data_IF_183733635862
#
_entry.id   IF_183733635862
#
_cell.length_a   1.000
_cell.length_b   1.000
_cell.length_c   1.000
_cell.angle_alpha   90.00
_cell.angle_beta   90.00
_cell.angle_gamma   90.00
#
_symmetry.space_group_name_H-M   'P 1'
#
loop_
_entity.id
_entity.type
_entity.pdbx_description
1 polymer ?
#
# COMPACT_ATOMS: atom_id res chain seq x y z
N UNK A 1 -18.81 21.57 -38.53
CA UNK A 1 -18.73 22.59 -39.31
C UNK A 1 -16.99 23.17 -38.31
N UNK A 2 -15.91 23.10 -38.95
CA UNK A 2 -15.14 23.34 -39.92
C UNK A 2 -13.68 22.87 -40.08
N UNK A 3 -13.44 21.84 -40.56
CA UNK A 3 -11.81 21.88 -41.23
C UNK A 3 -10.74 23.17 -41.62
N UNK A 4 -10.20 22.09 -41.62
CA UNK A 4 -8.61 22.87 -42.37
C UNK A 4 -7.51 22.49 -41.90
N UNK A 5 -7.04 20.73 -42.23
CA UNK A 5 -6.29 20.62 -43.68
C UNK A 5 -4.49 20.94 -43.44
N UNK A 6 -4.28 20.06 -43.41
CA UNK A 6 -2.49 19.79 -43.80
C UNK A 6 -1.43 20.59 -44.24
N UNK A 7 -0.45 20.35 -44.29
CA UNK A 7 0.79 20.30 -45.20
C UNK A 7 1.64 19.31 -44.38
N UNK A 8 1.93 18.12 -45.37
CA UNK A 8 3.77 18.06 -45.14
C UNK A 8 4.70 18.14 -46.14
N UNK A 9 5.84 18.27 -45.43
CA UNK A 9 6.82 18.80 -47.14
C UNK A 9 8.04 17.94 -46.15
N UNK A 10 8.43 16.73 -46.66
CA UNK A 10 9.90 16.34 -46.75
C UNK A 10 10.82 17.09 -47.55
N UNK A 11 11.31 17.02 -48.07
CA UNK A 11 12.89 17.37 -48.20
C UNK A 11 14.44 16.85 -48.10
N UNK A 12 14.66 15.84 -48.32
CA UNK A 12 16.24 15.00 -48.05
C UNK A 12 16.88 15.26 -49.36
N UNK A 13 17.98 14.79 -49.74
CA UNK A 13 19.07 14.63 -50.34
C UNK A 13 20.09 15.76 -50.62
N UNK A 14 21.19 16.24 -50.53
CA UNK A 14 22.41 15.76 -51.51
C UNK A 14 23.81 15.21 -50.49
N UNK A 15 24.34 13.97 -50.59
CA UNK A 15 25.90 14.39 -50.81
C UNK A 15 26.40 14.74 -51.73
N UNK A 16 27.14 15.15 -51.78
CA UNK A 16 28.48 15.60 -52.92
C UNK A 16 29.92 15.18 -52.30
N UNK A 17 30.72 14.39 -52.68
CA UNK A 17 31.55 13.89 -52.62
C UNK A 17 32.66 13.92 -54.00
N UNK A 18 33.75 14.95 -53.73
CA UNK A 18 35.22 15.35 -54.24
C UNK A 18 36.21 16.06 -53.74
N UNK A 19 37.37 15.88 -52.84
CA UNK A 19 38.22 14.78 -54.67
C UNK A 19 40.04 15.37 -54.29
N UNK A 20 40.78 15.42 -53.63
CA UNK A 20 42.03 15.68 -53.03
C UNK A 20 42.85 15.66 -53.98
N UNK A 21 44.55 16.03 -54.46
CA UNK A 21 45.29 16.43 -53.03
C UNK A 21 46.61 17.50 -53.93
N UNK A 22 47.74 17.67 -54.40
CA UNK A 22 48.70 17.54 -53.05
C UNK A 22 49.41 18.89 -52.50
N UNK A 23 50.58 19.26 -52.03
CA UNK A 23 51.90 20.00 -52.04
C UNK A 23 52.26 19.71 -50.77
N UNK A 24 53.84 19.10 -51.00
CA UNK A 24 54.86 18.99 -50.20
C UNK A 24 55.86 20.23 -49.77
N UNK A 25 55.97 20.59 -48.47
CA UNK A 25 57.38 21.45 -48.49
C UNK A 25 58.18 21.02 -46.59
N UNK A 26 59.22 20.05 -46.58
CA UNK A 26 59.93 20.26 -45.29
C UNK A 26 60.49 21.40 -45.42
N UNK A 27 61.06 22.16 -44.25
CA UNK A 27 61.90 21.75 -43.34
C UNK A 27 62.23 21.66 -41.65
N UNK A 28 63.52 22.15 -40.91
CA UNK A 28 63.87 21.00 -40.80
C UNK A 28 64.41 20.70 -39.31
N UNK A 29 64.93 19.67 -38.81
CA UNK A 29 65.55 19.37 -37.08
C UNK A 29 65.75 19.95 -36.57
N UNK A 30 65.37 19.51 -35.01
CA UNK A 30 66.31 19.10 -34.11
C UNK A 30 65.37 18.17 -32.75
N UNK A 31 65.33 17.28 -32.70
CA UNK A 31 65.94 16.29 -30.82
C UNK A 31 64.25 15.88 -30.42
N UNK A 32 63.39 15.08 -31.17
CA UNK A 32 62.08 14.32 -30.19
C UNK A 32 62.91 13.34 -29.66
N UNK A 33 62.82 13.24 -28.37
CA UNK A 33 63.02 12.43 -27.22
C UNK A 33 61.77 10.97 -27.71
N UNK A 34 62.46 10.42 -28.20
CA UNK A 34 61.26 9.02 -28.11
C UNK A 34 60.61 8.70 -26.81
N UNK A 35 59.47 8.13 -27.16
CA UNK A 35 58.42 7.20 -26.03
C UNK A 35 59.25 6.12 -26.01
N UNK A 36 59.32 5.18 -24.99
CA UNK A 36 59.86 3.53 -25.18
C UNK A 36 58.61 3.14 -25.61
N UNK A 37 59.21 2.48 -27.00
CA UNK A 37 59.04 0.86 -27.16
C UNK A 37 58.33 0.04 -26.57
N UNK A 38 56.47 -0.38 -27.15
CA UNK A 38 56.30 -1.41 -26.38
C UNK A 38 56.84 -2.48 -26.85
N UNK A 39 57.35 -3.41 -25.45
CA UNK A 39 57.34 -4.58 -26.01
C UNK A 39 56.45 -5.90 -25.94
N UNK A 40 56.43 -5.95 -26.99
CA UNK A 40 55.30 -7.17 -27.46
C UNK A 40 55.01 -8.04 -26.30
N UNK A 41 54.24 -8.26 -25.22
CA UNK A 41 53.87 -9.45 -24.14
C UNK A 41 52.88 -9.61 -25.30
N UNK A 42 52.81 -10.93 -25.77
CA UNK A 42 51.94 -11.90 -26.53
C UNK A 42 50.71 -12.38 -24.86
N UNK A 43 49.60 -11.34 -25.22
CA UNK A 43 48.82 -11.90 -24.09
C UNK A 43 48.29 -13.02 -24.57
N UNK A 44 48.87 -14.21 -24.12
CA UNK A 44 48.11 -15.76 -24.09
C UNK A 44 48.06 -15.90 -23.13
N UNK A 45 46.69 -15.74 -22.15
CA UNK A 45 46.32 -15.81 -21.01
C UNK A 45 46.18 -17.58 -20.94
N UNK A 46 47.10 -18.01 -20.53
CA UNK A 46 46.72 -19.66 -20.20
C UNK A 46 46.13 -19.93 -18.79
N UNK A 47 45.24 -21.10 -18.58
CA UNK A 47 44.78 -21.68 -16.96
C UNK A 47 46.03 -21.47 -15.76
N UNK A 48 47.39 -21.27 -16.67
CA UNK A 48 48.46 -21.61 -15.44
C UNK A 48 48.72 -20.12 -14.94
N UNK A 49 47.96 -19.21 -16.08
CA UNK A 49 48.49 -17.29 -15.43
C UNK A 49 48.08 -17.44 -14.55
N UNK A 50 46.79 -18.03 -13.89
CA UNK A 50 45.86 -18.03 -13.34
C UNK A 50 45.77 -17.78 -12.00
N UNK A 51 47.32 -18.86 -11.53
CA UNK A 51 47.86 -19.76 -10.52
C UNK A 51 49.08 -18.76 -9.92
N UNK A 52 49.50 -18.04 -10.39
CA UNK A 52 50.33 -16.61 -9.61
C UNK A 52 49.49 -15.69 -9.09
N UNK A 53 49.76 -15.70 -7.71
CA UNK A 53 49.09 -14.79 -6.69
C UNK A 53 50.71 -13.57 -6.92
N UNK A 54 50.16 -12.54 -8.03
CA UNK A 54 51.09 -11.36 -8.65
C UNK A 54 50.87 -10.19 -7.02
N UNK A 55 52.09 -10.28 -5.94
CA UNK A 55 52.16 -9.60 -4.93
C UNK A 55 52.14 -7.95 -5.32
N UNK A 56 50.88 -7.60 -4.43
CA UNK A 56 50.37 -6.31 -4.54
C UNK A 56 51.99 -5.20 -4.76
N UNK A 57 51.96 -4.23 -5.49
CA UNK A 57 52.97 -3.43 -5.20
C UNK A 57 52.78 -2.13 -4.70
N UNK A 58 53.74 -1.87 -3.93
CA UNK A 58 53.55 -0.68 -2.87
C UNK A 58 52.83 0.21 -3.00
N UNK A 59 52.71 0.81 -4.35
CA UNK A 59 51.81 2.18 -4.62
C UNK A 59 50.33 0.97 -4.30
N UNK A 60 49.66 -0.21 -4.83
CA UNK A 60 48.87 -0.54 -4.49
C UNK A 60 48.30 -0.58 -2.81
N UNK A 61 49.13 -1.61 -2.51
CA UNK A 61 49.34 -2.00 -0.74
C UNK A 61 48.99 -0.33 -0.46
N UNK A 62 49.39 1.22 -0.69
CA UNK A 62 49.37 2.58 -0.26
C UNK A 62 47.91 2.66 0.04
N UNK A 63 47.17 2.59 -1.92
CA UNK A 63 45.75 2.30 -2.32
C UNK A 63 44.76 1.68 -0.92
N UNK A 64 45.47 0.55 -0.93
CA UNK A 64 44.64 -0.05 -0.56
C UNK A 64 44.59 0.52 1.19
N UNK A 65 45.55 1.01 1.77
CA UNK A 65 45.32 1.42 3.13
C UNK A 65 44.59 2.71 3.41
N UNK A 66 44.79 3.38 2.34
CA UNK A 66 43.92 4.34 2.40
C UNK A 66 42.68 4.27 1.97
N UNK A 67 42.28 3.49 1.16
CA UNK A 67 40.73 3.00 1.10
C UNK A 67 40.22 2.82 2.09
N UNK A 68 40.71 1.63 2.99
CA UNK A 68 40.30 0.98 4.01
C UNK A 68 40.00 2.38 5.58
N UNK A 69 41.18 3.12 5.36
CA UNK A 69 40.79 3.92 6.57
C UNK A 69 39.95 5.47 6.05
N UNK A 70 40.13 5.25 4.42
CA UNK A 70 38.29 5.98 4.54
C UNK A 70 37.51 5.19 4.61
N UNK A 71 37.28 4.02 4.51
CA UNK A 71 35.91 3.00 4.80
C UNK A 71 35.81 3.19 6.11
N UNK A 72 36.80 2.95 7.50
CA UNK A 72 36.15 3.05 8.71
C UNK A 72 35.68 4.44 9.03
N UNK A 73 36.27 5.74 8.34
CA UNK A 73 35.61 6.72 8.86
C UNK A 73 34.10 7.18 8.06
N UNK A 74 34.22 6.44 6.93
CA UNK A 74 32.67 6.65 6.65
C UNK A 74 31.84 5.85 7.59
N UNK A 75 32.08 4.59 7.86
CA UNK A 75 31.33 3.71 9.02
C UNK A 75 31.51 4.62 10.06
N UNK A 76 32.24 5.60 10.82
CA UNK A 76 31.93 6.04 12.32
C UNK A 76 31.12 7.09 11.75
N UNK A 77 31.25 7.70 10.43
CA UNK A 77 30.41 8.72 10.08
C UNK A 77 28.96 8.24 9.58
N UNK A 78 28.57 7.77 9.47
CA UNK A 78 27.05 6.93 9.27
C UNK A 78 26.53 6.63 10.40
N UNK A 79 27.42 6.26 11.90
CA UNK A 79 27.05 5.40 13.00
C UNK A 79 26.43 7.23 13.37
N UNK A 80 27.06 8.29 13.10
CA UNK A 80 26.80 9.35 13.96
C UNK A 80 25.49 9.80 13.48
N UNK A 81 25.37 10.06 11.95
CA UNK A 81 24.21 10.11 10.94
C UNK A 81 22.80 9.08 11.16
N UNK A 82 22.79 7.68 12.05
CA UNK A 82 21.93 7.77 12.20
C UNK A 82 21.03 7.94 13.34
N UNK A 83 22.15 8.32 14.46
CA UNK A 83 21.06 8.81 15.56
C UNK A 83 20.56 9.92 15.35
N UNK A 84 21.23 11.14 14.49
CA UNK A 84 20.70 12.23 14.22
C UNK A 84 19.22 11.91 12.82
N UNK A 85 19.85 10.86 12.56
CA UNK A 85 18.29 10.56 11.53
C UNK A 85 17.29 9.78 12.20
N UNK A 86 17.74 9.08 13.11
CA UNK A 86 16.34 8.79 14.35
C UNK A 86 15.52 9.83 15.32
N UNK A 87 16.39 11.10 15.74
CA UNK A 87 15.85 11.70 15.97
C UNK A 87 14.73 12.90 15.44
N UNK A 88 15.21 12.98 14.10
CA UNK A 88 14.31 13.59 13.27
C UNK A 88 13.25 12.28 13.25
N UNK A 89 13.10 11.67 12.32
CA UNK A 89 12.21 10.38 12.32
C UNK A 89 11.44 10.55 13.73
N UNK A 90 11.83 10.44 14.90
CA UNK A 90 10.70 10.77 16.16
C UNK A 90 9.74 11.85 16.01
N UNK A 91 10.64 12.91 15.70
CA UNK A 91 9.71 14.36 15.53
C UNK A 91 8.83 14.24 14.63
N UNK A 92 9.05 13.13 12.76
CA UNK A 92 8.10 13.54 12.26
C UNK A 92 7.15 12.45 12.84
N UNK A 93 7.65 11.34 13.50
CA UNK A 93 6.56 10.56 14.08
C UNK A 93 4.94 10.73 15.22
N UNK A 94 5.65 11.85 15.54
CA UNK A 94 4.56 12.59 16.22
C UNK A 94 3.98 13.28 14.91
N UNK A 95 4.12 14.46 14.93
CA UNK A 95 3.26 14.62 13.34
C UNK A 95 2.63 13.49 13.03
N UNK A 96 3.04 12.30 12.24
CA UNK A 96 2.53 11.09 11.72
C UNK A 96 1.63 10.88 12.45
N UNK A 97 1.11 10.72 14.11
CA UNK A 97 0.47 10.57 14.70
C UNK A 97 -0.65 11.47 15.05
N UNK A 98 -0.69 12.99 14.96
CA UNK A 98 -1.58 13.78 14.92
C UNK A 98 -2.01 13.60 13.76
N UNK A 99 -2.08 12.91 12.15
CA UNK A 99 -2.63 13.36 11.07
C UNK A 99 -3.16 11.62 11.54
N UNK A 100 -2.83 10.88 12.01
CA UNK A 100 -3.92 9.07 11.90
C UNK A 100 -4.83 9.59 13.27
N UNK A 101 -4.51 10.52 14.00
CA UNK A 101 -5.59 11.05 15.06
C UNK A 101 -6.89 11.52 14.16
N UNK A 102 -6.22 12.61 13.51
CA UNK A 102 -7.30 12.96 12.52
C UNK A 102 -8.48 12.25 11.25
N UNK A 103 -7.77 11.20 10.88
CA UNK A 103 -7.70 10.27 10.25
C UNK A 103 -9.01 9.24 10.88
N UNK A 104 -8.86 9.13 12.07
CA UNK A 104 -9.77 8.13 13.05
C UNK A 104 -10.67 8.94 13.44
N UNK A 105 -11.06 9.95 13.71
CA UNK A 105 -11.96 11.18 14.12
C UNK A 105 -13.11 11.08 12.35
N UNK A 106 -12.13 11.30 11.30
CA UNK A 106 -12.78 11.58 10.43
C UNK A 106 -13.88 10.07 9.78
N UNK A 107 -13.34 8.80 9.53
CA UNK A 107 -13.55 7.14 10.21
C UNK A 107 -14.60 7.40 10.86
N UNK A 108 -14.81 7.74 12.19
CA UNK A 108 -15.97 7.68 13.23
C UNK A 108 -17.06 8.69 12.76
N UNK A 109 -16.76 9.80 12.07
CA UNK A 109 -17.78 10.64 11.55
C UNK A 109 -18.40 9.82 10.25
N UNK A 110 -17.42 9.76 9.16
CA UNK A 110 -18.15 8.61 8.14
C UNK A 110 -19.14 7.65 8.69
N UNK A 111 -18.36 6.74 9.71
CA UNK A 111 -19.26 5.41 10.35
C UNK A 111 -21.16 6.10 11.15
N UNK A 112 -20.78 7.11 11.79
CA UNK A 112 -22.22 7.62 11.86
C UNK A 112 -22.82 8.03 10.77
N UNK A 113 -22.49 8.86 9.64
CA UNK A 113 -23.42 9.06 8.35
C UNK A 113 -23.68 8.02 7.93
N UNK A 114 -23.40 7.27 7.24
CA UNK A 114 -23.38 6.11 7.09
C UNK A 114 -24.12 5.11 8.08
N UNK A 115 -24.52 5.04 9.14
CA UNK A 115 -25.16 4.22 9.76
C UNK A 115 -26.45 4.82 10.04
N UNK A 116 -26.98 6.53 10.04
CA UNK A 116 -27.77 7.23 9.80
C UNK A 116 -28.81 6.88 8.51
N UNK A 117 -27.48 6.41 7.35
CA UNK A 117 -28.16 6.02 5.84
C UNK A 117 -29.17 4.64 6.12
N UNK A 118 -27.99 3.81 6.58
CA UNK A 118 -28.66 1.99 6.77
C UNK A 118 -29.89 2.63 7.51
N UNK A 119 -30.13 3.31 8.25
CA UNK A 119 -30.92 3.08 9.37
C UNK A 119 -31.94 3.41 8.95
N UNK A 120 -32.26 4.76 8.08
CA UNK A 120 -33.15 5.64 7.08
C UNK A 120 -33.88 4.33 6.21
N UNK A 121 -32.93 3.59 5.26
CA UNK A 121 -33.23 3.15 4.33
C UNK A 121 -34.04 1.35 5.00
N UNK A 122 -33.78 1.16 6.16
CA UNK A 122 -34.12 -0.27 7.27
C UNK A 122 -35.49 0.10 7.74
N UNK A 123 -35.70 1.31 8.00
CA UNK A 123 -36.91 2.03 8.23
C UNK A 123 -38.29 1.92 7.48
N UNK A 124 -37.59 2.56 6.38
CA UNK A 124 -38.11 2.49 4.86
C UNK A 124 -38.72 0.88 4.59
N UNK A 125 -37.75 0.06 4.61
CA UNK A 125 -38.27 -1.34 4.26
C UNK A 125 -38.89 -2.05 5.07
N UNK A 126 -38.86 -1.86 6.39
CA UNK A 126 -39.82 -2.28 7.47
C UNK A 126 -41.21 -1.51 7.25
N UNK A 127 -41.14 -0.38 6.76
CA UNK A 127 -42.56 0.42 6.81
C UNK A 127 -43.09 -0.13 5.72
N UNK A 128 -42.81 -0.93 4.62
CA UNK A 128 -43.34 -1.32 3.47
C UNK A 128 -43.70 -2.42 3.31
N UNK A 129 -42.78 -3.05 4.16
CA UNK A 129 -42.62 -4.84 3.74
C UNK A 129 -43.30 -5.49 5.01
N UNK A 130 -43.01 -4.87 6.23
CA UNK A 130 -43.09 -5.71 7.09
C UNK A 130 -44.47 -4.75 8.09
N UNK A 131 -44.66 -3.63 8.71
CA UNK A 131 -45.18 -3.27 9.71
C UNK A 131 -46.76 -3.73 9.37
N UNK A 132 -47.30 -3.71 8.02
CA UNK A 132 -48.95 -3.98 7.55
C UNK A 132 -48.89 -5.76 8.00
N UNK A 133 -47.91 -6.31 8.39
CA UNK A 133 -48.29 -7.56 8.03
C UNK A 133 -47.50 -8.59 9.68
N UNK A 134 -47.69 -7.57 10.40
CA UNK A 134 -47.26 -8.44 12.29
C UNK A 134 -48.06 -8.68 12.81
N UNK A 135 -48.07 -10.42 13.09
CA UNK A 135 -49.14 -10.88 13.98
C UNK A 135 -49.86 -10.23 15.36
N UNK A 136 -51.21 -10.12 15.67
CA UNK A 136 -52.22 -9.71 16.46
C UNK A 136 -51.34 -10.16 17.79
N UNK A 137 -50.79 -11.70 17.68
CA UNK A 137 -50.24 -12.23 19.09
C UNK A 137 -49.35 -12.18 18.89
N UNK A 138 -48.13 -11.25 18.08
CA UNK A 138 -47.27 -11.54 17.77
C UNK A 138 -46.74 -10.53 19.74
N UNK A 139 -45.66 -11.63 20.24
CA UNK A 139 -44.28 -11.53 21.11
C UNK A 139 -44.17 -10.10 21.21
N UNK A 140 -43.63 -9.60 20.33
CA UNK A 140 -42.96 -8.53 20.15
C UNK A 140 -43.50 -7.18 19.28
N UNK A 141 -43.35 -6.34 19.84
CA UNK A 141 -43.58 -5.37 19.52
C UNK A 141 -43.69 -4.30 18.17
N UNK A 142 -44.15 -3.68 16.79
CA UNK A 142 -43.65 -3.00 16.27
C UNK A 142 -42.34 -3.03 16.01
N UNK A 143 -42.35 -1.71 17.00
CA UNK A 143 -40.81 -0.78 17.39
C UNK A 143 -39.56 -1.83 17.62
N UNK A 144 -40.11 -3.56 18.76
CA UNK A 144 -38.93 -4.29 18.92
C UNK A 144 -38.71 -4.94 17.42
N UNK A 145 -39.42 -5.16 16.23
CA UNK A 145 -39.26 -5.76 14.95
C UNK A 145 -38.56 -4.64 14.38
N UNK A 146 -39.19 -3.38 14.37
CA UNK A 146 -37.99 -2.40 13.63
C UNK A 146 -36.62 -2.15 14.02
N UNK A 147 -36.51 -2.29 15.64
CA UNK A 147 -35.12 -1.73 15.75
C UNK A 147 -34.60 -3.47 15.52
N UNK A 148 -34.68 -4.42 15.40
CA UNK A 148 -34.11 -5.80 14.74
C UNK A 148 -33.57 -5.23 13.49
N UNK A 149 -34.53 -5.12 12.61
CA UNK A 149 -34.41 -5.31 11.21
C UNK A 149 -33.16 -3.84 11.01
N UNK A 150 -33.27 -2.92 11.92
CA UNK A 150 -32.53 -1.77 11.86
C UNK A 150 -30.87 -2.17 12.27
N UNK A 151 -30.84 -2.93 13.35
CA UNK A 151 -29.73 -3.43 14.22
C UNK A 151 -29.14 -4.13 12.81
N UNK A 152 -29.41 -5.17 12.04
CA UNK A 152 -29.21 -6.37 11.60
C UNK A 152 -28.45 -5.32 10.09
N UNK A 153 -29.29 -4.01 9.51
CA UNK A 153 -28.80 -3.24 8.58
C UNK A 153 -27.37 -2.13 8.82
N UNK A 154 -27.71 -2.08 10.28
CA UNK A 154 -26.50 -1.33 10.58
C UNK A 154 -25.28 -2.06 11.12
N UNK A 155 -25.52 -3.62 10.75
CA UNK A 155 -24.60 -4.06 11.25
C UNK A 155 -24.13 -4.00 12.99
N UNK A 156 -24.68 -3.88 13.42
CA UNK A 156 -25.15 -4.17 15.52
C UNK A 156 -25.83 -5.11 15.38
N UNK A 157 -26.25 -5.92 14.95
CA UNK A 157 -27.01 -6.63 15.59
C UNK A 157 -26.22 -8.27 15.79
N UNK A 158 -26.15 -8.81 16.76
CA UNK A 158 -25.14 -9.85 17.24
C UNK A 158 -26.05 -11.41 17.23
N UNK A 159 -25.75 -12.08 17.48
CA UNK A 159 -26.19 -13.54 17.64
C UNK A 159 -26.14 -14.08 18.61
N UNK A 160 -25.91 -13.35 19.68
CA UNK A 160 -26.19 -13.73 21.32
C UNK A 160 -27.42 -12.38 21.13
N UNK A 161 -27.85 -11.78 21.01
CA UNK A 161 -29.09 -10.79 20.84
C UNK A 161 -30.13 -11.57 20.45
N UNK A 162 -30.23 -12.09 18.90
CA UNK A 162 -31.11 -12.79 18.29
C UNK A 162 -31.34 -14.24 18.83
N UNK A 163 -30.47 -14.94 19.81
CA UNK A 163 -30.83 -15.96 20.54
C UNK A 163 -31.41 -15.78 21.82
N UNK A 164 -31.12 -14.74 22.60
CA UNK A 164 -31.93 -14.08 23.51
C UNK A 164 -33.21 -14.07 23.15
N UNK A 165 -33.79 -12.67 21.99
CA UNK A 165 -34.94 -12.65 21.64
C UNK A 165 -36.12 -13.96 20.84
N UNK A 166 -35.48 -15.00 20.66
CA UNK A 166 -35.73 -16.12 20.28
C UNK A 166 -36.45 -17.12 21.17
N UNK A 167 -35.32 -17.07 22.07
CA UNK A 167 -35.35 -18.23 23.10
C UNK A 167 -36.16 -17.26 24.63
N UNK A 168 -35.72 -16.31 25.30
CA UNK A 168 -36.59 -15.45 26.00
C UNK A 168 -38.21 -14.74 25.77
N UNK A 169 -37.95 -13.96 24.65
CA UNK A 169 -39.17 -13.13 24.14
C UNK A 169 -39.94 -14.30 23.42
N UNK A 170 -39.41 -14.57 22.15
CA UNK A 170 -40.46 -15.52 21.34
C UNK A 170 -40.85 -16.89 21.98
N UNK A 171 -39.97 -17.94 23.10
CA UNK A 171 -40.48 -18.92 23.73
C UNK A 171 -39.90 -19.96 22.61
N UNK A 172 -39.03 -20.11 21.74
CA UNK A 172 -38.43 -20.85 20.75
C UNK A 172 -37.64 -21.73 21.70
N UNK A 173 -37.47 -23.14 21.59
CA UNK A 173 -36.52 -23.94 22.29
C UNK A 173 -35.19 -23.72 21.99
N UNK A 174 -34.22 -23.87 22.82
CA UNK A 174 -33.06 -23.25 22.85
C UNK A 174 -32.07 -24.88 22.14
N UNK A 175 -32.63 -26.21 21.88
CA UNK A 175 -32.28 -26.81 20.85
C UNK A 175 -32.92 -26.79 18.96
N UNK A 176 -33.53 -25.80 19.10
CA UNK A 176 -34.05 -25.11 17.75
C UNK A 176 -33.38 -24.43 17.25
N UNK A 177 -33.04 -23.25 18.38
CA UNK A 177 -31.86 -22.21 17.54
C UNK A 177 -30.58 -22.39 17.35
N UNK A 178 -30.14 -23.51 18.11
CA UNK A 178 -28.73 -24.09 18.19
C UNK A 178 -28.93 -24.62 16.64
N UNK A 179 -29.95 -25.78 16.38
CA UNK A 179 -30.48 -26.52 14.90
C UNK A 179 -30.20 -25.33 14.06
N UNK A 180 -30.66 -24.45 13.60
CA UNK A 180 -30.87 -23.19 13.02
C UNK A 180 -29.34 -22.89 12.75
N UNK A 181 -28.65 -23.00 13.46
CA UNK A 181 -27.07 -22.09 14.01
C UNK A 181 -25.99 -23.57 12.89
N UNK A 182 -26.22 -24.63 13.45
CA UNK A 182 -25.41 -25.70 13.32
C UNK A 182 -25.70 -26.14 11.46
N UNK A 183 -26.91 -25.90 11.06
CA UNK A 183 -27.91 -25.75 9.62
C UNK A 183 -27.05 -24.64 8.80
N UNK A 184 -26.98 -23.05 9.23
CA UNK A 184 -26.22 -22.59 8.69
C UNK A 184 -24.41 -22.42 8.77
N UNK A 185 -24.18 -22.95 9.42
CA UNK A 185 -22.58 -23.31 9.65
C UNK A 185 -22.26 -24.11 8.46
N UNK A 186 -23.42 -25.55 8.21
CA UNK A 186 -23.08 -26.64 7.76
C UNK A 186 -23.41 -26.25 6.17
N UNK A 187 -24.36 -25.40 5.81
CA UNK A 187 -24.34 -24.42 4.50
C UNK A 187 -23.28 -23.45 3.85
N UNK A 188 -22.74 -22.51 5.26
CA UNK A 188 -21.80 -21.80 4.83
C UNK A 188 -20.20 -22.64 4.68
N UNK A 189 -20.43 -23.98 5.21
CA UNK A 189 -18.85 -24.70 5.11
C UNK A 189 -19.20 -24.93 3.59
N UNK A 190 -20.45 -25.78 3.33
CA UNK A 190 -20.56 -26.08 1.47
C UNK A 190 -20.79 -25.43 0.81
N UNK A 191 -20.85 -23.87 0.88
CA UNK A 191 -20.46 -22.78 0.09
C UNK A 191 -19.02 -22.31 0.44
N UNK A 192 -18.23 -22.81 0.82
CA UNK A 192 -16.88 -22.09 0.89
C UNK A 192 -16.56 -20.96 1.52
N UNK A 193 -17.68 -20.41 2.84
CA UNK A 193 -17.41 -18.90 2.81
C UNK A 193 -16.75 -19.62 4.09
N UNK A 194 -15.95 -17.84 4.20
CA UNK A 194 -15.21 -17.53 5.06
C UNK A 194 -15.70 -17.60 6.66
N UNK A 195 -15.10 -17.06 7.55
CA UNK A 195 -15.80 -17.15 9.55
C UNK A 195 -16.55 -16.08 9.22
N UNK A 196 -16.38 -15.41 9.18
CA UNK A 196 -17.02 -13.75 8.96
C UNK A 196 -18.78 -13.97 8.26
N UNK A 197 -18.47 -14.49 6.58
CA UNK A 197 -19.39 -14.71 5.88
C UNK A 197 -20.24 -15.91 6.60
N UNK A 198 -19.69 -16.93 7.03
CA UNK A 198 -20.96 -17.97 7.83
C UNK A 198 -21.40 -17.46 9.17
N UNK A 199 -20.73 -16.13 10.28
CA UNK A 199 -21.45 -15.69 11.07
C UNK A 199 -22.44 -14.50 10.40
N UNK A 200 -22.45 -13.95 9.46
CA UNK A 200 -23.34 -13.15 8.42
C UNK A 200 -24.81 -14.05 8.28
N UNK A 201 -24.75 -15.13 7.44
CA UNK A 201 -25.44 -16.04 7.42
C UNK A 201 -26.32 -16.98 8.63
N UNK A 202 -25.47 -16.89 9.95
CA UNK A 202 -26.47 -16.93 11.00
C UNK A 202 -27.24 -15.96 11.40
N UNK A 203 -26.63 -15.02 11.26
CA UNK A 203 -27.74 -13.73 11.58
C UNK A 203 -28.75 -13.24 10.85
N UNK A 204 -28.61 -14.33 9.97
CA UNK A 204 -29.86 -13.61 8.16
C UNK A 204 -30.81 -15.25 8.75
N UNK A 205 -30.49 -16.20 9.13
CA UNK A 205 -31.15 -17.29 8.96
C UNK A 205 -32.28 -17.02 10.73
N UNK A 206 -31.51 -16.40 11.62
CA UNK A 206 -32.29 -16.20 13.28
C UNK A 206 -32.64 -14.75 12.94
N UNK A 207 -32.73 -13.88 12.47
CA UNK A 207 -33.20 -12.98 11.91
C UNK A 207 -34.91 -13.68 11.27
N UNK A 208 -34.52 -14.09 10.23
CA UNK A 208 -36.02 -14.75 9.19
C UNK A 208 -36.50 -15.64 10.91
N UNK A 209 -36.06 -16.43 11.46
CA UNK A 209 -36.73 -17.01 11.86
C UNK A 209 -37.77 -16.02 13.39
N UNK A 210 -37.01 -15.15 13.83
CA UNK A 210 -37.36 -13.67 14.15
C UNK A 210 -38.84 -13.48 13.56
N UNK A 211 -38.62 -13.13 12.48
CA UNK A 211 -40.02 -12.88 11.16
C UNK A 211 -40.58 -13.56 11.10
N UNK A 212 -40.58 -14.74 11.15
CA UNK A 212 -41.63 -16.14 11.28
C UNK A 212 -42.31 -15.88 12.41
N UNK A 213 -41.62 -16.11 13.53
CA UNK A 213 -42.24 -16.08 14.92
C UNK A 213 -43.23 -14.66 14.83
N UNK A 214 -43.20 -13.62 14.46
CA UNK A 214 -43.79 -12.31 14.38
C UNK A 214 -44.46 -11.99 13.25
N UNK A 215 -44.66 -12.04 12.41
CA UNK A 215 -45.03 -11.71 11.24
C UNK A 215 -46.05 -12.78 10.68
N UNK A 216 -47.09 -12.12 9.59
CA UNK A 216 -47.91 -12.93 8.84
C UNK A 216 -47.47 -13.32 7.31
N UNK A 217 -46.07 -12.67 7.09
CA UNK A 217 -45.27 -12.82 6.09
C UNK A 217 -44.89 -14.41 5.35
N UNK A 218 -44.86 -14.48 3.83
CA UNK A 218 -44.62 -15.83 3.64
C UNK A 218 -43.40 -15.94 3.67
N UNK A 219 -42.72 -17.38 3.84
CA UNK A 219 -41.28 -17.74 3.59
C UNK A 219 -40.27 -16.65 2.60
N UNK A 220 -40.82 -16.67 1.10
CA UNK A 220 -40.29 -15.90 0.23
C UNK A 220 -40.40 -14.50 0.70
N UNK A 221 -41.65 -14.00 1.50
CA UNK A 221 -41.32 -12.29 1.54
C UNK A 221 -40.35 -12.16 3.28
N UNK A 222 -40.31 -12.85 3.55
CA UNK A 222 -39.24 -13.08 5.05
C UNK A 222 -37.47 -13.03 4.21
N UNK A 223 -37.45 -13.97 2.90
CA UNK A 223 -36.44 -14.27 2.75
C UNK A 223 -35.92 -12.54 1.51
N UNK A 224 -37.05 -12.15 1.04
CA UNK A 224 -36.52 -11.02 0.90
C UNK A 224 -36.22 -9.59 1.41
N UNK A 225 -37.12 -9.70 2.71
CA UNK A 225 -36.62 -8.82 3.42
C UNK A 225 -35.16 -8.80 3.95
N UNK A 226 -35.20 -10.59 4.58
CA UNK A 226 -33.71 -10.61 4.84
C UNK A 226 -32.43 -10.37 4.00
N UNK A 227 -33.09 -10.44 2.45
CA UNK A 227 -31.81 -10.30 1.70
C UNK A 227 -31.77 -8.85 1.27
N UNK A 228 -32.65 -8.05 1.22
CA UNK A 228 -32.71 -6.28 1.20
C UNK A 228 -31.70 -5.86 2.23
N UNK A 229 -32.08 -6.76 3.41
CA UNK A 229 -31.21 -6.20 4.95
C UNK A 229 -30.01 -6.21 4.72
N UNK A 230 -29.58 -7.35 4.31
CA UNK A 230 -28.19 -7.70 3.72
C UNK A 230 -27.58 -7.09 2.46
N UNK A 231 -28.37 -6.45 1.62
CA UNK A 231 -27.62 -5.87 0.88
C UNK A 231 -27.45 -4.12 1.25
N UNK A 232 -28.17 -3.70 2.58
CA UNK A 232 -27.68 -2.28 2.75
C UNK A 232 -26.31 -2.45 3.74
N UNK A 233 -26.30 -3.41 4.28
CA UNK A 233 -25.08 -4.23 4.63
C UNK A 233 -24.00 -4.03 3.91
N UNK A 234 -24.01 -4.80 2.63
CA UNK A 234 -23.03 -4.78 1.66
C UNK A 234 -22.87 -3.39 1.10
N UNK A 235 -24.08 -2.77 0.56
CA UNK A 235 -23.64 -1.76 -0.19
C UNK A 235 -23.01 -0.04 1.18
N UNK A 236 -23.24 -0.53 2.51
CA UNK A 236 -22.97 0.31 3.39
C UNK A 236 -21.43 0.10 3.62
N UNK A 237 -21.13 -0.96 3.60
CA UNK A 237 -19.31 -1.88 3.60
C UNK A 237 -18.55 -1.17 2.62
N UNK A 238 -19.28 -1.32 1.41
CA UNK A 238 -18.81 -0.92 0.11
C UNK A 238 -18.53 0.62 -0.40
N UNK A 239 -19.29 1.47 -0.04
CA UNK A 239 -19.74 3.23 0.58
C UNK A 239 -18.33 3.24 1.21
N UNK A 240 -18.40 2.81 2.74
CA UNK A 240 -17.12 3.00 3.22
C UNK A 240 -15.93 2.99 2.72
N UNK A 241 -15.44 1.76 1.76
CA UNK A 241 -13.98 1.46 1.26
C UNK A 241 -14.03 2.45 0.17
N UNK A 242 -15.24 2.98 -0.48
CA UNK A 242 -14.69 4.07 -1.41
C UNK A 242 -14.79 5.78 -0.54
N UNK A 243 -14.95 5.95 0.37
CA UNK A 243 -14.69 7.10 1.08
C UNK A 243 -13.50 7.09 1.78
N UNK A 244 -12.94 5.89 2.58
CA UNK A 244 -11.92 5.66 2.90
C UNK A 244 -10.18 5.97 1.94
N UNK A 245 -10.84 5.87 0.52
CA UNK A 245 -10.06 5.66 -0.35
C UNK A 245 -10.07 6.94 -1.09
N UNK A 246 -10.87 8.00 -1.10
CA UNK A 246 -10.70 9.48 -1.71
C UNK A 246 -10.31 10.70 -0.75
N UNK A 247 -9.96 11.18 -1.81
CA UNK A 247 -8.35 11.99 -1.67
C UNK A 247 -8.69 13.30 -1.71
N UNK A 248 -10.36 14.10 -1.84
CA UNK A 248 -10.78 15.18 -1.95
C UNK A 248 -12.05 15.22 -1.67
N UNK A 249 -12.37 16.34 -1.34
CA UNK A 249 -13.50 16.75 -0.66
C UNK A 249 -14.88 16.58 -1.75
N UNK A 250 -14.63 16.66 -3.26
CA UNK A 250 -15.48 16.79 -3.93
C UNK A 250 -15.83 15.74 -4.43
N UNK A 251 -15.09 14.60 -4.40
CA UNK A 251 -15.13 12.96 -4.59
C UNK A 251 -15.77 12.31 -3.87
N UNK A 252 -15.74 12.86 -2.60
CA UNK A 252 -16.70 12.41 -1.25
C UNK A 252 -17.62 13.02 -1.40
N UNK A 253 -18.32 14.24 -1.88
CA UNK A 253 -19.23 15.31 -2.30
C UNK A 253 -20.08 13.98 -3.32
N UNK A 254 -19.41 13.81 -4.57
CA UNK A 254 -19.88 12.74 -5.76
C UNK A 254 -20.25 11.72 -5.09
N UNK A 255 -19.50 11.13 -4.13
CA UNK A 255 -19.57 9.36 -3.77
C UNK A 255 -21.33 9.08 -2.74
N UNK A 256 -21.18 10.45 -1.89
CA UNK A 256 -22.36 10.40 -1.17
C UNK A 256 -23.58 11.13 -1.76
N UNK A 257 -23.30 11.91 -3.03
CA UNK A 257 -24.73 12.52 -3.77
C UNK A 257 -25.22 10.75 -4.58
N UNK A 258 -24.07 10.59 -4.99
CA UNK A 258 -24.52 9.37 -6.04
C UNK A 258 -25.10 8.12 -5.29
N UNK A 259 -24.45 8.06 -3.95
CA UNK A 259 -25.30 7.10 -2.39
C UNK A 259 -26.81 7.20 -2.00
N UNK A 260 -26.82 8.32 -2.59
CA UNK A 260 -28.43 8.78 -1.88
C UNK A 260 -28.42 8.43 -0.46
N UNK A 261 -29.96 8.74 0.04
CA UNK A 261 -30.21 8.77 1.24
C UNK A 261 -28.99 9.59 2.48
N UNK A 262 -28.51 10.37 1.77
CA UNK A 262 -27.42 11.20 3.29
C UNK A 262 -28.13 12.62 2.97
N UNK A 263 -28.23 13.24 4.41
CA UNK A 263 -28.19 14.53 4.43
C UNK A 263 -27.89 15.71 3.83
N UNK A 264 -27.63 16.68 2.82
CA UNK A 264 -27.04 17.36 2.64
C UNK A 264 -25.98 18.31 3.31
N UNK A 265 -26.15 18.29 4.91
CA UNK A 265 -25.50 18.88 5.84
C UNK A 265 -24.72 18.07 6.64
N UNK A 266 -24.98 16.60 6.41
CA UNK A 266 -23.90 15.60 6.60
C UNK A 266 -22.83 15.65 5.53
N UNK A 267 -23.01 15.64 4.03
CA UNK A 267 -22.43 15.25 3.36
C UNK A 267 -21.51 16.51 3.57
N UNK A 268 -21.84 17.94 3.69
CA UNK A 268 -21.25 18.99 3.88
C UNK A 268 -19.89 18.89 5.13
N UNK A 269 -20.83 18.50 5.97
CA UNK A 269 -19.22 18.12 7.31
C UNK A 269 -18.80 17.52 7.18
N UNK A 270 -19.11 16.13 6.33
CA UNK A 270 -17.77 14.97 5.93
C UNK A 270 -16.85 15.52 4.42
N UNK A 271 -17.49 16.32 3.88
CA UNK A 271 -16.56 16.77 2.50
C UNK A 271 -15.37 18.30 3.21
N UNK A 272 -15.62 18.77 4.29
CA UNK A 272 -15.38 19.87 5.25
C UNK A 272 -13.90 19.19 5.81
N UNK A 273 -14.50 17.98 6.48
CA UNK A 273 -13.64 17.60 7.38
C UNK A 273 -12.55 16.85 6.60
N UNK A 274 -12.92 16.07 5.73
CA UNK A 274 -12.02 15.13 4.62
C UNK A 274 -11.36 16.58 4.20
N UNK A 275 -11.53 17.94 3.75
CA UNK A 275 -10.64 18.50 3.07
C UNK A 275 -9.47 18.81 4.10
N UNK A 276 -9.90 19.20 5.49
CA UNK A 276 -8.98 19.60 6.78
C UNK A 276 -8.48 18.27 6.94
N UNK A 277 -8.38 16.83 6.66
CA UNK A 277 -7.46 15.61 6.83
C UNK A 277 -6.69 15.89 5.74
N UNK A 278 -6.91 15.70 4.61
CA UNK A 278 -6.25 15.35 3.06
C UNK A 278 -5.09 16.87 3.46
N UNK A 279 -5.38 18.17 3.92
CA UNK A 279 -4.70 18.77 4.05
C UNK A 279 -3.37 18.95 5.16
N UNK A 280 -4.06 18.58 5.99
CA UNK A 280 -2.84 17.79 7.28
C UNK A 280 -1.95 16.45 6.36
N UNK A 281 -2.39 15.36 5.51
CA UNK A 281 -1.62 14.76 5.29
C UNK A 281 -0.52 15.02 4.22
N UNK A 282 -1.08 15.95 3.25
CA UNK A 282 -0.46 16.80 2.07
C UNK A 282 1.09 17.27 2.98
N UNK A 283 0.52 18.13 4.05
CA UNK A 283 1.61 19.30 4.29
C UNK A 283 2.77 18.15 5.53
N UNK A 284 1.96 17.14 6.09
CA UNK A 284 2.93 16.13 6.73
C UNK A 284 4.11 15.72 5.49
N UNK A 285 3.62 14.66 4.20
CA UNK A 285 3.85 14.25 3.30
C UNK A 285 5.00 15.14 2.74
N UNK A 286 4.69 16.36 2.15
CA UNK A 286 5.26 17.68 1.93
C UNK A 286 6.53 17.83 2.76
N UNK A 287 6.74 18.09 3.76
CA UNK A 287 7.25 18.70 5.01
C UNK A 287 8.37 16.63 4.89
N UNK A 288 7.62 15.89 5.29
CA UNK A 288 8.51 14.41 5.26
C UNK A 288 9.64 14.11 3.61
N UNK A 289 9.17 14.48 2.73
CA UNK A 289 9.67 14.28 1.71
C UNK A 289 10.54 16.00 1.31
N UNK A 290 10.70 16.94 2.15
CA UNK A 290 11.83 17.69 1.76
C UNK A 290 13.01 17.52 2.51
N UNK A 291 12.44 16.79 3.98
CA UNK A 291 13.76 16.44 4.67
C UNK A 291 14.09 14.94 4.37
N UNK A 292 13.71 14.19 3.71
CA UNK A 292 14.59 13.27 3.26
C UNK A 292 15.19 13.49 1.65
N UNK A 293 14.72 14.42 1.03
CA UNK A 293 15.27 14.67 -0.20
C UNK A 293 17.11 15.31 0.07
N UNK A 294 16.79 16.31 1.28
CA UNK A 294 18.14 16.98 1.96
C UNK A 294 18.77 15.84 2.56
N UNK A 295 18.65 14.85 2.91
CA UNK A 295 19.30 13.30 3.30
C UNK A 295 19.78 12.70 2.22
N UNK A 296 18.73 12.56 1.36
CA UNK A 296 19.55 11.88 -0.36
C UNK A 296 20.48 13.06 -0.98
N UNK A 297 20.46 14.22 -0.91
CA UNK A 297 21.48 14.72 -1.21
C UNK A 297 22.56 15.31 -0.40
N UNK A 298 22.54 15.16 1.14
CA UNK A 298 23.57 14.80 2.18
C UNK A 298 24.45 13.27 1.68
N UNK A 299 23.62 11.97 2.00
CA UNK A 299 24.49 10.94 1.58
C UNK A 299 25.44 11.19 0.14
N UNK A 300 24.32 11.54 -0.83
CA UNK A 300 25.41 11.71 -1.95
C UNK A 300 26.51 12.21 -1.46
N UNK A 301 26.12 13.66 -1.11
CA UNK A 301 27.75 14.18 -0.76
C UNK A 301 28.60 13.47 -0.21
N UNK A 302 28.24 12.42 1.06
CA UNK A 302 29.39 11.89 1.83
C UNK A 302 29.80 10.31 1.13
N UNK A 303 29.02 10.28 -0.21
CA UNK A 303 29.44 8.74 -0.81
C UNK A 303 29.13 7.31 0.46
N UNK A 304 27.49 7.77 0.87
CA UNK A 304 27.16 6.61 1.52
C UNK A 304 25.65 5.97 1.01
N UNK A 305 25.78 6.63 0.07
CA UNK A 305 24.07 6.52 -0.74
C UNK A 305 23.91 4.61 -1.43
N UNK A 306 24.88 4.13 -1.45
CA UNK A 306 25.03 3.57 -2.07
C UNK A 306 25.21 1.71 -1.05
N UNK A 307 25.03 2.27 0.15
CA UNK A 307 25.07 0.80 1.12
C UNK A 307 24.35 0.04 1.04
N UNK A 308 24.76 -1.03 0.72
CA UNK A 308 24.13 -2.66 0.78
C UNK A 308 22.93 -2.80 1.49
N UNK A 309 23.15 -2.43 2.60
CA UNK A 309 21.66 -2.43 3.71
C UNK A 309 21.42 -1.18 4.72
N UNK A 310 20.84 -0.46 4.16
CA UNK A 310 20.49 0.43 5.14
C UNK A 310 20.00 0.56 6.82
N UNK A 311 20.24 1.08 7.73
CA UNK A 311 19.40 0.89 9.03
C UNK A 311 18.46 1.87 8.53
N UNK A 312 16.96 0.69 8.79
CA UNK A 312 15.42 0.78 8.37
C UNK A 312 15.27 1.72 9.78
N UNK A 313 15.49 2.00 10.85
CA UNK A 313 15.11 2.35 12.09
C UNK A 313 14.85 3.78 11.67
N UNK A 314 15.80 4.39 11.16
CA UNK A 314 16.35 5.95 10.84
C UNK A 314 15.47 6.20 9.36
N UNK A 315 14.89 5.26 8.40
CA UNK A 315 15.01 6.09 7.61
C UNK A 315 13.33 6.89 7.37
N UNK A 316 13.11 7.56 6.53
CA UNK A 316 11.91 8.34 6.26
C UNK A 316 10.77 8.09 5.19
N UNK A 317 11.20 7.24 4.34
CA UNK A 317 10.87 6.32 3.55
C UNK A 317 9.74 6.00 3.70
N UNK A 318 9.45 5.40 4.67
CA UNK A 318 8.64 4.71 5.58
C UNK A 318 7.69 5.31 5.73
N UNK A 319 8.14 6.67 6.26
CA UNK A 319 6.55 7.66 6.54
C UNK A 319 6.02 8.17 5.47
N UNK A 320 6.23 8.09 4.02
CA UNK A 320 5.52 8.66 3.24
C UNK A 320 5.21 7.20 2.37
N UNK A 321 6.03 6.22 2.22
CA UNK A 321 5.32 5.10 1.67
C UNK A 321 5.48 3.86 2.42
N UNK A 322 4.21 3.25 3.32
CA UNK A 322 4.19 1.85 4.60
C UNK A 322 4.91 0.94 3.65
N UNK A 323 6.29 0.25 4.21
CA UNK A 323 6.25 -1.22 3.40
C UNK A 323 4.87 -2.23 2.91
N UNK A 324 5.53 -3.17 2.21
CA UNK A 324 4.39 -4.46 1.85
C UNK A 324 4.90 -5.46 2.60
N UNK A 325 4.27 -5.92 3.67
CA UNK A 325 4.64 -7.41 4.46
C UNK A 325 3.56 -8.69 4.09
N UNK A 326 4.89 -9.57 4.16
CA UNK A 326 3.86 -10.71 3.55
C UNK A 326 3.81 -12.07 4.53
N UNK A 327 3.02 -13.16 3.88
CA UNK A 327 2.92 -14.01 5.04
C UNK A 327 4.11 -15.32 4.11
N UNK A 328 4.57 -15.96 5.03
CA UNK A 328 5.22 -17.10 4.77
C UNK A 328 5.16 -17.87 3.39
N UNK A 329 6.45 -17.47 2.93
CA UNK A 329 6.13 -18.03 1.25
C UNK A 329 4.92 -17.10 0.59
N UNK A 330 4.60 -15.86 0.79
CA UNK A 330 3.99 -15.50 -0.25
C UNK A 330 4.82 -14.06 -0.91
N UNK A 331 4.17 -13.15 -1.56
CA UNK A 331 4.30 -12.12 -2.60
C UNK A 331 3.33 -11.42 -3.47
N UNK A 332 2.24 -11.54 -2.63
CA UNK A 332 1.11 -11.08 -3.20
C UNK A 332 0.34 -9.65 -2.56
N UNK A 333 0.10 -8.89 -3.33
CA UNK A 333 0.01 -7.65 -2.38
C UNK A 333 -1.55 -6.83 -2.64
N UNK A 334 -2.61 -8.07 -2.94
CA UNK A 334 -3.98 -7.40 -2.63
C UNK A 334 -4.46 -6.80 -1.68
N UNK A 335 -4.02 -6.72 -0.61
CA UNK A 335 -4.10 -6.39 0.38
C UNK A 335 -3.73 -4.82 0.68
N UNK A 336 -2.51 -4.01 -0.42
CA UNK A 336 -1.71 -2.86 -0.12
C UNK A 336 -2.64 -1.80 -1.03
N UNK A 337 -3.20 -2.80 -2.62
CA UNK A 337 -3.32 -1.85 -3.61
C UNK A 337 -4.10 -0.26 -3.73
N UNK A 338 -5.25 -0.60 -2.68
CA UNK A 338 -6.04 0.58 -2.44
C UNK A 338 -5.05 1.52 -1.60
N UNK A 339 -4.25 1.20 -0.82
CA UNK A 339 -3.45 2.51 0.05
C UNK A 339 -1.95 2.86 -1.01
N UNK A 340 -1.71 2.30 -1.65
CA UNK A 340 -0.56 2.27 -2.47
C UNK A 340 -1.19 3.06 -3.55
N UNK A 341 -2.75 3.03 -4.57
CA UNK A 341 -3.34 4.30 -5.33
C UNK A 341 -3.83 5.40 -4.38
N UNK A 342 -3.85 5.19 -3.23
CA UNK A 342 -4.64 6.53 -2.48
C UNK A 342 -3.10 7.13 -2.25
N UNK A 343 -2.30 6.97 -1.70
CA UNK A 343 -0.47 7.49 -1.36
C UNK A 343 -0.07 7.83 -2.74
N UNK A 344 -0.24 7.43 -3.37
CA UNK A 344 0.03 7.91 -4.83
C UNK A 344 -0.50 8.93 -5.65
N UNK A 345 -1.57 9.63 -5.37
CA UNK A 345 -2.75 10.22 -5.40
C UNK A 345 -2.24 11.62 -4.78
N UNK A 346 -1.88 11.64 -3.05
CA UNK A 346 -1.64 12.34 -2.73
C UNK A 346 0.33 12.61 -3.00
N UNK A 347 1.05 11.65 -3.31
CA UNK A 347 2.29 12.04 -3.03
C UNK A 347 2.55 12.59 -4.64
N UNK A 348 2.12 12.20 -5.60
CA UNK A 348 2.26 12.94 -7.22
C UNK A 348 2.48 14.28 -6.87
N UNK A 349 1.46 15.09 -6.67
CA UNK A 349 1.70 16.58 -6.48
C UNK A 349 3.05 17.30 -6.04
N UNK A 350 3.29 16.39 -4.94
CA UNK A 350 4.64 16.63 -4.27
C UNK A 350 5.68 16.41 -5.15
N UNK A 351 5.57 15.34 -5.49
CA UNK A 351 6.94 14.54 -6.39
C UNK A 351 7.84 15.36 -7.64
N UNK A 352 6.69 16.22 -8.30
CA UNK A 352 7.06 16.81 -9.35
C UNK A 352 7.91 18.45 -8.96
N UNK A 353 8.45 18.24 -7.96
CA UNK A 353 9.27 19.33 -7.31
C UNK A 353 10.10 18.75 -7.06
N UNK A 354 10.97 17.60 -7.54
CA UNK A 354 11.94 16.86 -7.04
C UNK A 354 12.40 16.06 -8.06
N UNK A 355 12.64 16.26 -9.18
CA UNK A 355 12.93 15.43 -10.42
C UNK A 355 13.80 14.89 -10.73
N UNK A 356 15.14 14.61 -9.64
CA UNK A 356 16.27 14.14 -9.91
C UNK A 356 15.52 12.97 -8.88
N UNK A 357 14.53 12.71 -8.47
CA UNK A 357 14.28 11.25 -7.36
C UNK A 357 13.83 10.10 -8.29
N UNK A 358 14.17 9.24 -7.76
CA UNK A 358 13.69 7.31 -8.20
C UNK A 358 13.36 6.75 -6.92
N UNK A 359 12.74 5.70 -7.38
CA UNK A 359 12.05 5.06 -6.39
C UNK A 359 12.40 3.08 -6.49
N UNK A 360 13.19 2.84 -5.56
CA UNK A 360 13.65 1.61 -5.55
C UNK A 360 12.89 0.68 -4.93
N UNK A 361 12.41 0.00 -5.16
CA UNK A 361 11.97 -1.43 -4.07
C UNK A 361 12.97 -2.55 -4.07
N UNK A 362 12.80 -2.65 -2.84
CA UNK A 362 13.91 -3.40 -1.92
C UNK A 362 12.71 -5.26 -1.16
N UNK A 363 13.11 -6.17 -2.12
CA UNK A 363 12.25 -7.29 -1.62
C UNK A 363 13.14 -7.72 -0.80
N UNK A 364 12.29 -7.94 0.68
CA UNK A 364 13.69 -8.68 1.80
C UNK A 364 12.53 -10.02 1.71
N UNK A 365 13.27 -11.07 2.49
CA UNK A 365 12.58 -12.30 3.13
C UNK A 365 13.60 -12.55 4.53
N UNK A 366 12.88 -13.14 5.54
CA UNK A 366 13.36 -13.95 6.47
C UNK A 366 14.05 -15.27 6.37
N UNK A 367 15.49 -15.23 7.31
CA UNK A 367 16.43 -16.34 7.47
C UNK A 367 15.90 -17.94 7.13
N UNK A 368 14.57 -18.68 6.74
CA UNK A 368 14.43 -19.68 7.13
C UNK A 368 14.70 -20.52 5.67
N UNK A 369 15.19 -20.23 4.71
CA UNK A 369 15.52 -20.85 3.45
C UNK A 369 17.05 -20.89 3.21
N UNK A 370 16.72 -21.72 1.92
CA UNK A 370 18.78 -21.11 1.44
C UNK A 370 18.61 -19.54 0.79
N UNK A 371 19.45 -19.07 1.16
CA UNK A 371 19.90 -18.07 0.42
C UNK A 371 19.43 -17.68 -1.45
N UNK A 372 19.38 -18.59 -2.22
CA UNK A 372 19.35 -18.68 -3.41
C UNK A 372 17.54 -18.46 -3.76
N UNK A 373 16.85 -19.39 -2.41
CA UNK A 373 15.79 -19.32 -2.29
C UNK A 373 14.98 -17.86 -2.02
N UNK A 374 15.53 -17.40 -0.99
CA UNK A 374 15.46 -16.29 -0.30
C UNK A 374 15.37 -15.12 -1.33
N UNK A 375 16.58 -14.68 -2.35
CA UNK A 375 16.41 -14.34 -3.52
C UNK A 375 15.69 -13.81 -4.44
N UNK A 376 15.22 -15.43 -5.20
CA UNK A 376 14.48 -15.51 -5.88
C UNK A 376 12.67 -15.14 -5.21
N UNK A 377 12.69 -15.32 -3.81
CA UNK A 377 11.35 -14.73 -3.51
C UNK A 377 11.49 -13.29 -2.90
N UNK A 378 12.56 -12.91 -2.65
CA UNK A 378 12.84 -11.49 -2.43
C UNK A 378 12.44 -10.56 -3.98
N UNK A 379 12.91 -11.50 -4.99
CA UNK A 379 12.80 -10.66 -6.62
C UNK A 379 11.20 -10.97 -6.82
N UNK A 380 10.54 -11.73 -6.23
CA UNK A 380 9.30 -12.35 -6.82
C UNK A 380 7.92 -11.02 -6.25
N UNK A 381 8.73 -10.37 -4.90
CA UNK A 381 8.19 -9.68 -3.74
C UNK A 381 8.42 -8.33 -4.37
N UNK A 382 9.33 -7.47 -4.99
CA UNK A 382 9.29 -6.59 -5.70
C UNK A 382 8.55 -5.97 -6.97
N UNK A 383 9.12 -7.50 -7.65
CA UNK A 383 8.13 -7.87 -9.34
C UNK A 383 6.78 -7.89 -9.42
N UNK A 384 6.07 -7.92 -7.92
CA UNK A 384 4.32 -8.14 -7.90
C UNK A 384 4.22 -6.46 -7.80
N UNK A 385 4.62 -5.44 -7.34
CA UNK A 385 4.12 -4.16 -6.61
C UNK A 385 4.74 -3.30 -8.01
N UNK A 386 5.85 -3.73 -8.65
CA UNK A 386 6.93 -2.81 -9.54
C UNK A 386 5.69 -2.37 -10.68
N UNK A 387 5.14 -3.92 -10.74
CA UNK A 387 3.62 -3.27 -12.34
C UNK A 387 3.17 -2.22 -12.21
N UNK A 388 2.35 -1.80 -10.72
CA UNK A 388 1.59 -1.19 -10.39
C UNK A 388 2.06 0.02 -10.48
N UNK A 389 3.45 0.25 -9.75
CA UNK A 389 4.00 1.58 -9.26
C UNK A 389 4.85 1.81 -10.52
N UNK A 390 4.96 1.10 -11.55
CA UNK A 390 5.55 1.37 -12.77
C UNK A 390 4.61 2.27 -13.27
N UNK A 391 3.14 1.71 -13.43
CA UNK A 391 1.80 2.63 -13.90
C UNK A 391 1.77 3.55 -13.50
N UNK A 392 1.39 3.77 -11.92
CA UNK A 392 1.18 4.82 -11.39
C UNK A 392 2.39 5.68 -11.12
N UNK A 393 3.55 5.28 -10.86
CA UNK A 393 4.64 6.85 -10.74
C UNK A 393 5.39 7.23 -11.96
N UNK A 394 5.76 5.53 -12.95
CA UNK A 394 6.51 6.13 -14.42
C UNK A 394 5.61 6.73 -15.39
N UNK A 395 4.35 5.76 -15.76
CA UNK A 395 3.58 6.43 -16.83
C UNK A 395 2.51 7.89 -16.14
N UNK A 396 2.20 7.88 -15.30
CA UNK A 396 1.44 9.56 -15.05
C UNK A 396 2.27 10.23 -14.40
N UNK A 397 3.29 9.69 -13.52
CA UNK A 397 4.07 11.01 -12.90
C UNK A 397 5.57 11.32 -12.70
N UNK A 398 6.23 10.50 -14.45
CA UNK A 398 7.30 10.63 -14.67
C UNK A 398 8.73 10.58 -13.88
N UNK A 399 8.22 9.14 -12.51
CA UNK A 399 8.85 8.72 -11.96
C UNK A 399 10.14 7.63 -12.45
N UNK A 400 11.61 7.40 -12.30
CA UNK A 400 11.47 6.16 -12.87
C UNK A 400 11.60 5.15 -11.28
N UNK A 401 11.20 3.87 -11.55
CA UNK A 401 11.00 2.71 -10.54
C UNK A 401 11.59 1.53 -10.95
N UNK A 402 12.57 0.75 -9.82
CA UNK A 402 13.74 0.02 -10.25
C UNK A 402 13.04 -1.31 -9.01
N UNK A 403 13.76 -2.12 -9.11
CA UNK A 403 13.41 -3.15 -7.84
C UNK A 403 14.98 -4.25 -7.65
N UNK A 404 15.10 -4.25 -6.76
CA UNK A 404 16.35 -5.23 -6.38
C UNK A 404 15.47 -6.13 -5.51
N UNK A 405 16.61 -7.82 -5.16
CA UNK A 405 16.20 -8.35 -4.31
C UNK A 405 17.21 -8.35 -2.63
N UNK A 406 16.90 -7.57 -2.10
CA UNK A 406 18.02 -8.22 -0.88
C UNK A 406 17.71 -9.39 0.06
N UNK A 407 17.04 -10.46 -0.42
CA UNK A 407 17.09 -11.99 0.37
C UNK A 407 16.71 -11.70 1.47
N UNK A 408 17.61 -12.43 2.25
CA UNK A 408 17.82 -12.54 3.68
C UNK A 408 18.85 -11.79 4.40
N UNK A 409 19.54 -10.72 3.30
CA UNK A 409 21.21 -10.35 3.92
C UNK A 409 20.97 -8.84 4.61
N UNK A 410 19.15 -8.13 4.48
CA UNK A 410 19.18 -7.32 5.19
C UNK A 410 18.36 -7.30 6.34
N UNK A 411 18.11 -8.11 7.46
CA UNK A 411 17.50 -8.41 8.14
C UNK A 411 17.14 -7.23 9.30
N UNK A 412 16.00 -6.90 9.47
CA UNK A 412 16.36 -6.27 10.77
C UNK A 412 16.74 -6.72 11.97
N UNK A 413 16.80 -5.82 13.46
CA UNK A 413 17.39 -6.01 14.36
C UNK A 413 15.81 -6.48 15.43
N UNK A 414 16.82 -7.29 15.77
CA UNK A 414 15.73 -8.21 16.65
C UNK A 414 15.28 -7.09 18.18
N UNK A 415 14.07 -6.98 18.61
CA UNK A 415 13.46 -6.11 19.63
C UNK A 415 13.55 -6.75 20.58
N UNK A 416 13.98 -6.12 21.74
CA UNK A 416 13.90 -7.03 23.07
C UNK A 416 12.05 -7.26 23.42
N UNK A 417 12.25 -8.27 23.64
CA UNK A 417 10.97 -9.40 23.79
C UNK A 417 10.28 -9.53 22.89
N UNK A 418 10.62 -9.98 21.81
CA UNK A 418 10.36 -10.12 20.81
C UNK A 418 10.31 -11.08 20.18
N UNK A 419 9.43 -11.98 19.63
CA UNK A 419 9.06 -14.06 19.61
C UNK A 419 10.02 -13.98 18.01
N UNK A 420 10.28 -14.83 17.86
CA UNK A 420 11.31 -15.36 16.20
C UNK A 420 10.39 -15.31 15.63
N UNK A 421 9.07 -15.21 15.78
CA UNK A 421 7.76 -15.57 14.62
C UNK A 421 7.62 -14.24 13.91
N UNK A 422 7.38 -12.87 15.51
CA UNK A 422 7.10 -11.71 15.15
C UNK A 422 8.51 -11.08 14.59
N UNK A 423 9.56 -11.23 14.32
CA UNK A 423 10.70 -10.89 13.78
C UNK A 423 11.09 -10.90 12.61
N UNK A 424 10.29 -12.41 11.98
CA UNK A 424 10.34 -13.05 10.84
C UNK A 424 9.11 -12.40 10.43
N UNK A 425 8.00 -12.17 10.93
CA UNK A 425 7.01 -11.55 9.81
C UNK A 425 7.38 -10.04 9.65
N UNK A 426 8.20 -9.07 10.53
CA UNK A 426 9.08 -7.61 10.22
C UNK A 426 9.67 -7.59 8.79
N UNK A 427 10.19 -9.17 9.25
CA UNK A 427 11.67 -9.27 7.85
C UNK A 427 11.20 -9.74 6.70
N UNK A 428 9.62 -10.21 6.39
CA UNK A 428 9.24 -10.76 5.06
C UNK A 428 8.23 -9.16 4.99
N UNK A 429 8.89 -8.44 3.94
CA UNK A 429 8.81 -7.20 3.48
C UNK A 429 9.46 -6.69 2.40
N UNK A 430 8.13 -5.68 1.53
CA UNK A 430 9.26 -4.75 0.54
C UNK A 430 9.39 -3.35 0.79
N UNK A 431 10.26 -2.99 0.95
CA UNK A 431 10.72 -1.67 1.42
C UNK A 431 10.86 -0.66 0.17
N UNK A 432 10.37 1.28 0.16
CA UNK A 432 10.01 1.58 -1.07
C UNK A 432 10.96 2.48 -0.58
N UNK A 433 12.27 2.70 -1.36
CA UNK A 433 13.05 3.39 -0.91
C UNK A 433 14.02 4.63 -2.05
N UNK A 434 13.41 5.64 -1.87
CA UNK A 434 13.78 7.16 -2.82
C UNK A 434 15.23 7.09 -2.99
N UNK A 435 16.04 7.22 -3.70
CA UNK A 435 17.19 7.59 -4.26
C UNK A 435 17.30 8.30 -5.28
N UNK A 436 18.48 9.15 -5.13
CA UNK A 436 18.44 10.26 -6.50
C UNK A 436 19.38 9.75 -8.21
N UNK A 437 18.56 10.42 -8.76
CA UNK A 437 19.38 9.83 -10.31
C UNK A 437 20.67 10.01 -10.48
#
# INVERSE_FOLDING_TARGET
>A
MKNILQLVVILGLAFILTGCPPKETAPPSAEETAPPSAEDKKASMTLDDLDEDEKLSDAQRLEDEKAKKAAEQRKKLIKELAVKDLAEKKELLVKKEKVEEAKAELKEEISKVLKKRAEKKAKRLFKEKVAGKIKKDSKLSADEIEELIVKAATGELTVKELKEVLIKKLGVSKEEVEKIIKEARAEGKKLGLDEEEVKQLIKEKLLAKVLEETTTLTKEEIAEVVKETSKIVKETKELAKKLAAATSAEEVRKILEEAGDVSEEDIASIAKKVEEVVAQEKNFLSETLAKLYARLQRDRRLEIEDAFCRDIEGILDHLLISPSYFDTDRSNIDGYVDEINRNHELLIPILVDYQDITIQLEGNTDIRASNDYNKALGERRWKTPIKLLTTLYTLQGDIPVLGVSRGEECQMERTSGESQEDWWTRNRRTDYMFKLQ
#
